data_IF_283088469441
#
_entry.id   IF_283088469441
#
_cell.length_a   1.000
_cell.length_b   1.000
_cell.length_c   1.000
_cell.angle_alpha   90.00
_cell.angle_beta   90.00
_cell.angle_gamma   90.00
#
_symmetry.space_group_name_H-M   'P 1'
#
loop_
_entity.id
_entity.type
_entity.pdbx_description
1 polymer ?
#
# COMPACT_ATOMS: atom_id res chain seq x y z
N UNK A 1 35.71 63.28 -17.67
CA UNK A 1 34.54 63.76 -16.77
C UNK A 1 33.30 63.20 -17.01
N UNK A 2 32.89 62.57 -16.88
CA UNK A 2 31.11 61.81 -17.59
C UNK A 2 30.02 62.99 -17.16
N UNK A 3 29.58 63.23 -18.29
CA UNK A 3 28.22 64.62 -18.73
C UNK A 3 27.32 64.10 -17.20
N UNK A 4 26.50 65.02 -17.31
CA UNK A 4 25.84 65.05 -16.53
C UNK A 4 24.07 64.31 -17.22
N UNK A 5 24.47 64.19 -18.25
CA UNK A 5 23.28 63.55 -19.13
C UNK A 5 23.59 61.89 -18.81
N UNK A 6 24.83 61.60 -19.22
CA UNK A 6 25.19 60.25 -19.12
C UNK A 6 25.35 59.82 -17.47
N UNK A 7 25.47 60.47 -16.81
CA UNK A 7 24.91 59.97 -15.46
C UNK A 7 23.67 59.64 -14.96
N UNK A 8 22.46 60.35 -15.57
CA UNK A 8 21.02 60.33 -15.63
C UNK A 8 21.21 59.07 -16.57
N UNK A 9 21.46 58.66 -17.58
CA UNK A 9 21.11 57.10 -18.15
C UNK A 9 21.78 56.17 -17.37
N UNK A 10 22.84 56.32 -16.55
CA UNK A 10 23.15 55.57 -16.25
C UNK A 10 21.87 54.61 -14.89
N UNK A 11 21.59 56.25 -14.47
CA UNK A 11 20.42 55.70 -13.02
C UNK A 11 19.61 55.28 -13.39
N UNK A 12 19.10 55.64 -14.80
CA UNK A 12 17.62 55.32 -15.08
C UNK A 12 18.21 53.70 -15.82
N UNK A 13 18.81 53.14 -16.45
CA UNK A 13 19.61 51.62 -16.90
C UNK A 13 19.32 51.23 -15.54
N UNK A 14 19.97 51.14 -14.15
CA UNK A 14 20.24 50.41 -13.38
C UNK A 14 18.80 50.62 -12.77
N UNK A 15 18.06 51.31 -12.31
CA UNK A 15 16.11 51.27 -11.67
C UNK A 15 15.79 50.87 -12.87
N UNK A 16 15.99 50.87 -14.08
CA UNK A 16 15.29 49.93 -15.00
C UNK A 16 15.62 48.57 -14.40
N UNK A 17 17.07 48.21 -14.56
CA UNK A 17 17.03 46.64 -14.53
C UNK A 17 16.91 45.98 -13.16
N UNK A 18 16.84 47.12 -11.72
CA UNK A 18 16.44 46.63 -10.41
C UNK A 18 14.52 46.62 -10.62
N UNK A 19 14.26 47.12 -11.41
CA UNK A 19 12.54 46.86 -11.60
C UNK A 19 12.43 45.71 -12.25
N UNK A 20 12.70 45.27 -13.11
CA UNK A 20 12.77 44.33 -14.13
C UNK A 20 13.07 42.87 -13.13
N UNK A 21 14.21 43.21 -12.31
CA UNK A 21 14.50 41.93 -11.55
C UNK A 21 13.50 41.51 -10.18
N UNK A 22 12.76 42.55 -9.84
CA UNK A 22 11.90 42.75 -8.87
C UNK A 22 10.47 42.13 -9.37
N UNK A 23 10.18 42.53 -10.83
CA UNK A 23 9.22 42.27 -11.29
C UNK A 23 9.41 39.82 -11.42
N UNK A 24 10.33 40.48 -11.66
CA UNK A 24 10.83 38.76 -12.44
C UNK A 24 10.81 37.77 -11.06
N UNK A 25 11.49 38.61 -10.36
CA UNK A 25 11.22 37.88 -8.64
C UNK A 25 9.73 37.80 -8.05
N UNK A 26 9.09 38.47 -8.54
CA UNK A 26 7.77 38.97 -7.71
C UNK A 26 6.65 37.87 -8.34
N UNK A 27 6.66 37.32 -9.95
CA UNK A 27 6.02 37.02 -11.00
C UNK A 27 6.85 35.15 -10.45
N UNK A 28 8.18 34.99 -10.44
CA UNK A 28 8.32 33.50 -10.61
C UNK A 28 8.39 33.17 -9.47
N UNK A 29 8.66 33.86 -8.02
CA UNK A 29 8.21 33.29 -6.93
C UNK A 29 6.86 33.04 -6.98
N UNK A 30 5.84 34.00 -7.06
CA UNK A 30 4.57 33.84 -7.00
C UNK A 30 3.76 32.73 -7.44
N UNK A 31 3.91 32.28 -8.86
CA UNK A 31 4.04 31.01 -9.47
C UNK A 31 4.29 30.21 -8.87
N UNK A 32 5.41 29.78 -7.81
CA UNK A 32 5.78 28.56 -7.34
C UNK A 32 5.20 28.39 -6.18
N UNK A 33 5.03 29.25 -5.08
CA UNK A 33 4.00 29.48 -4.23
C UNK A 33 2.74 29.16 -4.14
N UNK A 34 2.01 29.86 -5.55
CA UNK A 34 0.71 29.27 -5.64
C UNK A 34 0.65 28.07 -5.66
N UNK A 35 1.57 27.34 -6.62
CA UNK A 35 1.62 25.98 -6.80
C UNK A 35 1.84 24.83 -5.60
N UNK A 36 2.72 25.39 -4.44
CA UNK A 36 2.85 24.74 -3.33
C UNK A 36 1.78 24.99 -2.55
N UNK A 37 0.96 26.11 -2.56
CA UNK A 37 -0.05 26.25 -1.85
C UNK A 37 -1.51 25.42 -2.70
N UNK A 38 -1.31 25.15 -3.83
CA UNK A 38 -2.41 24.04 -4.11
C UNK A 38 -2.23 23.16 -4.64
N UNK A 39 -0.82 22.50 -4.19
CA UNK A 39 -0.41 20.97 -3.91
C UNK A 39 -0.62 20.63 -2.24
N UNK A 40 -0.93 21.42 -1.47
CA UNK A 40 -1.34 21.33 0.11
C UNK A 40 -2.45 21.19 0.42
N UNK A 41 -3.32 22.13 -0.08
CA UNK A 41 -5.03 22.00 -0.17
C UNK A 41 -5.78 21.25 -0.67
N UNK A 42 -5.36 19.87 -1.20
CA UNK A 42 -5.87 18.85 -1.47
C UNK A 42 -5.55 17.83 -0.83
N UNK A 43 -5.35 17.78 -0.23
CA UNK A 43 -5.41 16.43 1.36
C UNK A 43 -6.68 16.64 2.18
N UNK A 44 -7.30 17.14 2.02
CA UNK A 44 -8.94 17.01 2.88
C UNK A 44 -8.90 15.74 3.32
N UNK A 45 -8.28 15.12 4.01
CA UNK A 45 -8.83 13.79 5.04
C UNK A 45 -10.19 13.98 5.21
N UNK A 46 -11.27 13.57 5.00
CA UNK A 46 -12.41 13.36 5.73
C UNK A 46 -12.22 12.81 7.04
N UNK A 47 -12.30 13.77 7.68
CA UNK A 47 -12.28 13.41 9.52
C UNK A 47 -13.19 11.96 9.46
N UNK A 48 -12.50 11.10 10.90
CA UNK A 48 -13.53 9.97 11.07
C UNK A 48 -12.78 8.78 9.50
N UNK A 49 -12.01 8.90 8.66
CA UNK A 49 -12.40 7.81 7.23
C UNK A 49 -11.21 6.81 8.15
N UNK A 50 -11.10 5.50 8.36
CA UNK A 50 -10.23 4.71 8.48
C UNK A 50 -8.91 4.73 6.95
N UNK A 51 -7.97 4.46 7.72
CA UNK A 51 -6.60 4.64 7.03
C UNK A 51 -6.91 3.41 5.70
N UNK A 52 -6.52 3.38 4.27
CA UNK A 52 -7.02 1.98 3.70
C UNK A 52 -5.45 1.72 3.84
N UNK A 53 -5.38 0.11 3.86
CA UNK A 53 -3.74 -0.34 3.90
C UNK A 53 -3.92 -2.00 2.91
N UNK A 54 -3.64 -1.60 1.64
CA UNK A 54 -3.36 -2.56 0.98
C UNK A 54 -2.61 -3.42 1.22
N UNK A 55 -2.35 -4.65 1.49
CA UNK A 55 -0.77 -5.21 1.29
C UNK A 55 -1.06 -6.40 0.60
N UNK A 56 -0.05 -6.66 -0.68
CA UNK A 56 0.13 -7.34 -1.78
C UNK A 56 1.15 -7.78 -1.49
N UNK A 57 1.30 -9.45 -1.37
CA UNK A 57 2.57 -10.40 -0.56
C UNK A 57 2.41 -11.50 -1.40
N UNK A 58 3.53 -12.60 -1.12
CA UNK A 58 3.25 -13.65 -1.74
C UNK A 58 3.87 -14.47 -0.02
N UNK A 59 3.22 -15.71 -0.58
CA UNK A 59 3.01 -16.32 0.80
C UNK A 59 4.33 -17.29 1.40
N UNK A 60 5.07 -17.47 0.38
CA UNK A 60 6.36 -18.28 1.07
C UNK A 60 7.58 -17.42 1.07
N UNK A 61 7.56 -16.06 0.72
CA UNK A 61 7.97 -14.86 0.56
C UNK A 61 8.77 -14.23 2.05
N UNK A 62 10.51 -14.75 2.26
CA UNK A 62 10.70 -14.35 4.00
C UNK A 62 9.94 -12.61 4.09
N UNK A 63 10.53 -11.76 3.12
CA UNK A 63 10.02 -10.62 4.07
C UNK A 63 8.37 -9.73 3.95
N UNK A 64 7.42 -10.81 3.20
CA UNK A 64 6.00 -10.88 3.24
C UNK A 64 5.83 -11.45 4.74
N UNK A 65 6.21 -12.35 5.15
CA UNK A 65 5.83 -13.09 6.23
C UNK A 65 6.85 -12.11 7.50
N UNK A 66 7.36 -11.51 7.24
CA UNK A 66 8.19 -10.78 8.63
C UNK A 66 7.72 -9.05 8.67
N UNK A 67 6.82 -8.77 7.53
CA UNK A 67 5.86 -7.35 7.23
C UNK A 67 4.60 -8.35 8.31
N UNK A 68 3.60 -9.49 7.83
CA UNK A 68 2.93 -9.55 7.81
C UNK A 68 2.73 -9.97 9.97
N UNK A 69 3.56 -10.56 9.96
CA UNK A 69 3.62 -11.34 11.67
C UNK A 69 4.49 -10.00 12.72
N UNK A 70 5.54 -9.46 12.10
CA UNK A 70 6.05 -8.46 12.87
C UNK A 70 5.94 -7.30 12.69
N UNK A 71 4.95 -6.31 11.76
CA UNK A 71 4.71 -4.98 11.74
C UNK A 71 3.14 -5.15 11.44
N UNK A 72 2.30 -5.85 10.55
CA UNK A 72 0.91 -5.40 10.22
C UNK A 72 0.24 -5.91 11.37
N UNK A 73 0.21 -7.32 11.95
CA UNK A 73 -0.54 -7.49 12.89
C UNK A 73 -0.47 -6.82 13.98
N UNK A 74 0.62 -6.64 14.76
CA UNK A 74 0.96 -6.05 16.01
C UNK A 74 0.38 -4.34 15.95
N UNK A 75 0.68 -3.75 14.76
CA UNK A 75 -0.19 -1.95 14.29
C UNK A 75 -1.97 -2.45 14.29
N UNK A 76 -1.96 -2.92 13.21
CA UNK A 76 -3.28 -3.59 13.61
C UNK A 76 -4.01 -3.55 14.73
N UNK A 77 -3.82 -4.58 15.93
CA UNK A 77 -3.91 -4.78 17.04
C UNK A 77 -4.34 -3.41 18.06
N UNK A 78 -3.27 -2.36 17.66
CA UNK A 78 -3.19 -1.47 18.57
C UNK A 78 -3.71 -0.02 17.85
N UNK A 79 -4.28 0.01 16.83
CA UNK A 79 -4.89 0.99 15.61
C UNK A 79 -6.22 0.46 15.13
N UNK A 80 -6.96 -1.00 14.95
CA UNK A 80 -8.01 -1.62 14.38
C UNK A 80 -8.94 -0.49 14.28
N UNK A 81 -9.51 0.42 14.82
CA UNK A 81 -10.58 1.62 14.85
C UNK A 81 -10.25 2.20 13.41
N UNK A 82 -9.47 2.48 13.32
CA UNK A 82 -8.72 3.65 12.32
C UNK A 82 -8.20 2.96 10.91
N UNK A 83 -8.00 1.56 11.21
CA UNK A 83 -7.45 0.83 9.90
C UNK A 83 -8.21 0.09 8.72
N UNK A 84 -8.44 0.12 8.00
CA UNK A 84 -9.18 -0.34 7.35
C UNK A 84 -8.31 -1.33 6.46
N UNK A 85 -7.77 -2.11 6.68
CA UNK A 85 -7.31 -3.79 5.79
C UNK A 85 -7.36 -4.90 4.65
N UNK A 86 -6.86 -4.42 3.49
CA UNK A 86 -7.16 -5.59 2.22
C UNK A 86 -5.87 -6.20 2.24
N UNK A 87 -5.97 -7.19 2.24
CA UNK A 87 -5.03 -8.75 2.05
C UNK A 87 -4.82 -9.08 0.77
N UNK A 88 -3.92 -9.15 -0.21
CA UNK A 88 -4.10 -9.43 -1.52
C UNK A 88 -2.63 -10.78 -1.78
N UNK A 89 -2.87 -12.12 -1.72
CA UNK A 89 -1.95 -13.37 -1.83
C UNK A 89 -1.42 -12.90 -3.09
N UNK A 90 -0.89 -12.65 -3.96
CA UNK A 90 -0.26 -12.95 -5.12
C UNK A 90 1.11 -12.43 -5.68
N UNK A 91 1.22 -11.07 -4.96
CA UNK A 91 2.74 -11.19 -5.08
C UNK A 91 3.07 -10.70 -6.72
N UNK A 92 4.61 -11.69 -6.87
CA UNK A 92 5.14 -11.49 -8.15
C UNK A 92 4.82 -12.82 -8.62
N UNK A 93 3.85 -13.69 -8.60
CA UNK A 93 3.05 -14.69 -9.21
C UNK A 93 2.99 -13.77 -10.82
N UNK A 94 2.94 -14.58 -12.28
CA UNK A 94 2.10 -14.79 -13.03
C UNK A 94 1.29 -15.26 -13.65
N UNK A 95 0.07 -14.73 -14.38
CA UNK A 95 -0.91 -15.59 -14.45
C UNK A 95 -0.94 -15.89 -16.01
N UNK A 96 -1.64 -17.12 -16.59
CA UNK A 96 -1.85 -17.06 -17.87
C UNK A 96 -3.08 -17.88 -18.41
N UNK A 97 -3.20 -18.06 -19.31
CA UNK A 97 -4.27 -18.46 -19.51
C UNK A 97 -4.18 -19.49 -20.58
N UNK A 98 -4.59 -21.10 -20.00
CA UNK A 98 -4.53 -22.13 -20.73
C UNK A 98 -5.13 -22.24 -22.27
N UNK A 99 -4.59 -23.30 -23.22
CA UNK A 99 -5.57 -23.17 -23.88
C UNK A 99 -6.92 -23.92 -23.96
N UNK A 100 -7.41 -24.54 -23.41
CA UNK A 100 -8.76 -24.56 -22.36
C UNK A 100 -9.44 -23.32 -21.53
N UNK A 101 -8.89 -22.26 -21.89
CA UNK A 101 -9.35 -21.06 -20.63
C UNK A 101 -9.39 -20.98 -20.07
N UNK A 102 -8.68 -22.09 -19.13
CA UNK A 102 -8.44 -21.95 -17.52
C UNK A 102 -7.43 -21.12 -17.19
N UNK A 103 -7.32 -20.65 -15.79
CA UNK A 103 -6.19 -19.52 -15.09
C UNK A 103 -5.32 -20.44 -15.21
N UNK A 104 -4.11 -20.40 -15.43
CA UNK A 104 -2.23 -21.15 -14.55
C UNK A 104 -1.29 -19.83 -14.23
N UNK A 105 -0.84 -20.37 -12.39
CA UNK A 105 -0.25 -19.26 -11.73
C UNK A 105 0.98 -19.73 -12.24
N UNK A 106 2.04 -18.84 -11.93
CA UNK A 106 3.56 -19.18 -11.76
C UNK A 106 4.20 -18.07 -10.84
N UNK A 107 4.41 -18.94 -10.17
CA UNK A 107 5.00 -18.27 -8.45
C UNK A 107 6.69 -18.16 -7.97
N UNK A 108 7.15 -17.38 -7.86
CA UNK A 108 8.52 -17.57 -7.73
C UNK A 108 9.50 -18.19 -6.40
N UNK A 109 8.78 -18.92 -6.07
CA UNK A 109 8.76 -20.17 -5.18
C UNK A 109 8.38 -21.62 -5.42
N UNK A 110 8.00 -21.54 -6.61
CA UNK A 110 7.49 -22.65 -7.02
C UNK A 110 5.83 -23.03 -6.65
N UNK A 111 5.53 -24.31 -7.09
CA UNK A 111 4.01 -24.50 -7.32
C UNK A 111 3.56 -24.14 -5.56
N UNK A 112 3.78 -24.46 -4.57
CA UNK A 112 3.95 -24.73 -2.99
C UNK A 112 3.40 -23.05 -3.03
N UNK A 113 3.90 -21.88 -3.04
CA UNK A 113 3.94 -21.11 -3.24
C UNK A 113 2.44 -20.15 -3.94
N UNK A 114 2.40 -20.96 -4.97
CA UNK A 114 0.59 -20.84 -5.28
C UNK A 114 -0.38 -21.53 -4.95
N UNK A 115 -0.05 -22.59 -4.37
CA UNK A 115 -0.96 -23.16 -3.66
C UNK A 115 -1.30 -22.26 -2.05
N UNK A 116 -0.19 -22.15 -1.64
CA UNK A 116 -0.16 -21.13 -0.45
C UNK A 116 -1.01 -20.02 -0.59
N UNK A 117 -0.48 -19.09 -1.79
CA UNK A 117 -1.38 -17.91 -2.13
C UNK A 117 -3.11 -18.37 -2.21
N UNK A 118 -3.25 -19.40 -3.01
CA UNK A 118 -4.46 -19.83 -3.19
C UNK A 118 -5.46 -20.14 -1.84
N UNK A 119 -4.94 -20.49 -0.75
CA UNK A 119 -5.44 -21.32 0.41
C UNK A 119 -5.69 -19.68 1.44
N UNK A 120 -4.83 -19.09 1.29
CA UNK A 120 -4.53 -17.37 1.53
C UNK A 120 -6.02 -16.53 1.05
N UNK A 121 -6.13 -17.04 -0.12
CA UNK A 121 -7.30 -16.04 -0.86
C UNK A 121 -8.39 -16.64 -0.59
N UNK A 122 -8.76 -18.09 -0.27
CA UNK A 122 -10.11 -18.47 0.04
C UNK A 122 -10.33 -18.16 1.72
N UNK A 123 -9.17 -18.17 2.65
CA UNK A 123 -9.15 -17.83 3.75
C UNK A 123 -9.93 -16.39 3.69
N UNK A 124 -9.45 -15.49 3.71
CA UNK A 124 -9.61 -13.92 3.29
C UNK A 124 -11.45 -13.72 2.75
N UNK A 125 -11.25 -14.62 1.81
CA UNK A 125 -12.76 -14.38 1.29
C UNK A 125 -13.77 -15.42 1.77
N UNK A 126 -13.49 -16.54 2.85
CA UNK A 126 -14.37 -17.02 3.77
C UNK A 126 -14.61 -16.25 5.12
N UNK A 127 -13.73 -14.88 5.16
CA UNK A 127 -14.05 -14.49 6.74
C UNK A 127 -14.03 -13.38 6.77
N UNK A 128 -15.32 -12.61 7.30
CA UNK A 128 -15.72 -11.08 7.20
C UNK A 128 -15.20 -10.46 7.91
N UNK A 129 -14.49 -10.80 9.32
CA UNK A 129 -14.05 -9.38 10.32
C UNK A 129 -12.28 -9.87 10.16
N UNK A 130 -12.26 -8.32 9.65
CA UNK A 130 -10.70 -7.82 9.61
C UNK A 130 -9.41 -8.34 10.42
N UNK A 131 -10.22 -7.91 11.78
CA UNK A 131 -9.48 -8.73 12.98
C UNK A 131 -9.28 -10.57 12.66
N UNK A 132 -10.21 -10.84 12.11
CA UNK A 132 -9.87 -12.81 11.96
C UNK A 132 -9.16 -12.91 10.97
N UNK A 133 -9.40 -12.42 9.92
CA UNK A 133 -8.63 -12.47 8.75
C UNK A 133 -7.02 -11.98 8.56
N UNK A 134 -7.00 -10.94 9.46
CA UNK A 134 -5.36 -11.18 9.74
C UNK A 134 -4.54 -12.41 10.31
N UNK A 135 -5.24 -12.40 12.05
CA UNK A 135 -4.95 -13.46 12.24
C UNK A 135 -5.16 -14.89 11.92
N UNK A 136 -5.75 -15.44 10.78
CA UNK A 136 -5.36 -15.94 9.97
C UNK A 136 -4.47 -16.36 9.01
N UNK A 137 -4.44 -14.98 8.48
CA UNK A 137 -3.12 -15.04 7.46
C UNK A 137 -1.82 -14.76 8.03
N UNK A 138 -1.56 -14.44 9.05
CA UNK A 138 -0.88 -14.52 10.19
C UNK A 138 -0.55 -15.70 11.11
N UNK A 139 -1.35 -16.77 11.36
CA UNK A 139 -0.90 -17.86 11.64
C UNK A 139 -0.24 -18.53 10.09
N UNK A 140 -1.17 -19.07 9.26
CA UNK A 140 -0.85 -19.58 8.22
C UNK A 140 0.16 -19.73 7.45
N UNK A 141 0.83 -17.81 7.29
CA UNK A 141 1.73 -17.90 6.60
C UNK A 141 3.23 -17.91 7.98
N UNK A 142 3.19 -18.37 8.97
CA UNK A 142 4.11 -18.66 9.72
C UNK A 142 4.93 -19.79 9.58
N UNK A 143 4.06 -21.11 8.99
CA UNK A 143 4.55 -22.64 8.50
C UNK A 143 3.73 -22.75 7.13
N UNK A 144 3.77 -22.47 6.10
CA UNK A 144 3.19 -22.74 4.77
C UNK A 144 3.68 -23.66 3.93
N UNK A 145 4.87 -24.24 4.18
CA UNK A 145 5.19 -24.95 3.05
C UNK A 145 4.39 -26.40 2.57
N UNK A 146 3.60 -26.64 3.45
CA UNK A 146 2.32 -27.54 3.60
C UNK A 146 0.93 -26.62 3.41
N UNK A 147 0.51 -26.16 3.03
CA UNK A 147 -0.52 -25.05 3.00
C UNK A 147 -1.91 -25.64 3.43
N UNK A 148 -2.15 -26.77 2.46
CA UNK A 148 -3.41 -27.38 3.00
C UNK A 148 -3.53 -27.67 5.29
N UNK A 149 -2.65 -28.07 5.22
CA UNK A 149 -2.01 -28.34 6.41
C UNK A 149 -2.38 -27.53 7.62
N UNK A 150 -1.02 -25.93 6.95
CA UNK A 150 -1.44 -24.71 7.77
C UNK A 150 -2.85 -24.38 7.79
N UNK A 151 -3.77 -24.10 6.44
CA UNK A 151 -5.10 -24.05 7.13
C UNK A 151 -6.00 -24.95 8.09
N UNK A 152 -5.43 -26.16 7.86
CA UNK A 152 -6.40 -27.07 9.19
C UNK A 152 -5.91 -26.96 10.20
N UNK A 153 -4.58 -26.86 10.66
CA UNK A 153 -4.28 -26.51 11.77
C UNK A 153 -3.92 -25.52 12.59
N UNK A 154 -4.37 -24.28 11.81
CA UNK A 154 -4.74 -22.95 12.97
C UNK A 154 -5.62 -23.24 13.43
N UNK A 155 -6.50 -24.14 14.41
CA UNK A 155 -7.42 -24.84 15.25
C UNK A 155 -6.35 -24.45 16.59
N UNK A 156 -5.40 -25.98 16.08
CA UNK A 156 -4.64 -26.58 17.14
C UNK A 156 -3.55 -25.32 17.24
N UNK A 157 -2.83 -24.90 16.17
CA UNK A 157 -1.43 -24.05 16.37
C UNK A 157 -1.45 -22.84 17.02
N UNK A 158 -2.78 -21.82 16.29
CA UNK A 158 -3.11 -20.19 16.59
C UNK A 158 -4.25 -20.37 17.27
N UNK A 159 -4.95 -20.89 17.83
CA UNK A 159 -6.48 -21.12 18.74
C UNK A 159 -7.05 -20.20 17.90
N UNK A 160 -7.21 -20.38 16.31
CA UNK A 160 -8.65 -19.87 15.80
C UNK A 160 -10.02 -21.01 15.91
N UNK A 161 -10.83 -20.38 16.17
CA UNK A 161 -12.21 -21.37 16.01
C UNK A 161 -12.63 -21.23 14.64
N UNK A 162 -12.64 -22.42 13.72
CA UNK A 162 -13.55 -22.69 12.65
C UNK A 162 -15.02 -22.41 12.34
N UNK A 163 -15.68 -22.56 13.71
CA UNK A 163 -17.38 -22.91 14.04
C UNK A 163 -17.89 -21.67 13.46
N UNK A 164 -17.26 -20.53 13.14
CA UNK A 164 -18.31 -19.35 12.40
C UNK A 164 -18.13 -18.89 11.31
N UNK A 165 -16.96 -19.70 10.55
CA UNK A 165 -16.52 -19.39 9.13
C UNK A 165 -16.91 -20.02 7.98
N UNK A 166 -16.59 -21.40 8.08
CA UNK A 166 -17.06 -22.50 7.06
C UNK A 166 -18.75 -22.89 7.66
N UNK A 167 -19.45 -22.62 8.14
CA UNK A 167 -20.73 -23.08 8.13
C UNK A 167 -22.14 -23.14 7.10
N UNK A 168 -21.47 -22.30 5.99
CA UNK A 168 -22.86 -22.30 4.89
C UNK A 168 -22.09 -22.39 3.67
N UNK A 169 -21.29 -22.73 3.35
CA UNK A 169 -20.82 -23.50 1.95
C UNK A 169 -20.07 -25.01 2.26
N UNK A 170 -20.76 -26.11 1.82
CA UNK A 170 -20.44 -27.10 1.83
C UNK A 170 -18.67 -27.68 0.92
N UNK A 171 -17.83 -28.25 1.77
CA UNK A 171 -17.14 -28.62 1.46
C UNK A 171 -15.53 -27.91 -0.25
N UNK A 172 -14.51 -27.70 0.62
CA UNK A 172 -13.34 -27.64 0.04
C UNK A 172 -12.63 -28.70 -0.46
#
# INVERSE_FOLDING_TARGET
MVSPLQKRLFILLIMSFLLLFIIRYLFFHGDIVAAIKASTEEYKRTANMPVLVTVYYEALCGDSKHFIIKQLLPAFKQASPIMDVQLVPYGKAKTSTTLTGSYRFECQHGQTECEANMYHACAIEAIQRAEDRINMVACMIHDNRRPREALHNVSTTCSISFRHYFQNNGSI
#
